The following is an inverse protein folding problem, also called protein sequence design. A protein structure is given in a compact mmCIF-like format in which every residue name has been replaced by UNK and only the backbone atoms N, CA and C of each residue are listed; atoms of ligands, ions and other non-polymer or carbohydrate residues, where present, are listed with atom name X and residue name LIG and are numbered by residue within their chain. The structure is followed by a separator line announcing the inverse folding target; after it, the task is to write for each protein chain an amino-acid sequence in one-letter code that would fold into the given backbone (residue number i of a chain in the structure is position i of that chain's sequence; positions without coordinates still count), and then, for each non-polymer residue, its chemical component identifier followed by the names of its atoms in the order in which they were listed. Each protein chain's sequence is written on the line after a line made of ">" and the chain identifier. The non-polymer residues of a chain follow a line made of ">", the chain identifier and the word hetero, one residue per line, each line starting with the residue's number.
data_IF_451524522590
#
_entry.id   IF_451524522590
#
_cell.length_a   1.000
_cell.length_b   1.000
_cell.length_c   1.000
_cell.angle_alpha   90.00
_cell.angle_beta   90.00
_cell.angle_gamma   90.00
#
_symmetry.space_group_name_H-M   'P 1'
#
loop_
_entity.id
_entity.type
_entity.pdbx_description
1 polymer ?
#
# COMPACT_ATOMS: atom_id res chain seq x y z
N UNK A 1 14.49 21.22 17.94
CA UNK A 1 14.99 19.96 18.15
C UNK A 1 16.47 19.97 17.57
N UNK A 2 17.32 19.47 18.49
CA UNK A 2 18.95 19.36 18.44
C UNK A 2 18.91 18.02 16.93
N UNK A 3 20.23 19.63 16.43
CA UNK A 3 21.61 18.98 15.51
C UNK A 3 21.59 17.76 15.98
N UNK A 4 22.16 17.25 17.17
CA UNK A 4 22.65 16.04 17.38
C UNK A 4 21.87 14.76 17.06
N UNK A 5 20.40 15.20 17.85
CA UNK A 5 19.44 13.96 17.54
C UNK A 5 18.49 13.68 16.23
N UNK A 6 19.08 14.43 15.39
CA UNK A 6 19.22 14.20 13.30
C UNK A 6 20.23 13.42 13.25
N UNK A 7 21.54 13.94 13.29
CA UNK A 7 22.88 13.21 12.91
C UNK A 7 22.97 11.33 13.78
N UNK A 8 22.41 11.42 14.74
CA UNK A 8 22.14 10.04 15.27
C UNK A 8 21.00 9.31 14.27
N UNK A 9 19.73 10.07 13.90
CA UNK A 9 18.92 9.52 13.34
C UNK A 9 18.79 8.86 12.22
N UNK A 10 19.96 10.07 11.41
CA UNK A 10 20.56 9.86 10.14
C UNK A 10 21.52 8.85 9.90
N UNK A 11 22.51 8.35 11.20
CA UNK A 11 23.27 7.24 10.97
C UNK A 11 22.76 5.87 11.42
N UNK A 12 21.93 6.06 12.36
CA UNK A 12 20.85 4.43 12.20
C UNK A 12 20.06 4.44 11.21
N UNK A 13 19.90 5.39 10.51
CA UNK A 13 18.98 4.99 9.23
C UNK A 13 20.54 3.88 7.64
N UNK A 14 21.44 4.55 7.97
CA UNK A 14 22.55 4.09 6.96
C UNK A 14 22.87 3.05 7.98
N UNK A 15 23.22 2.92 9.08
CA UNK A 15 23.54 1.54 9.50
C UNK A 15 23.10 0.49 8.99
N UNK A 16 21.16 1.06 9.12
CA UNK A 16 20.45 -0.52 8.72
C UNK A 16 20.57 -0.85 7.19
N UNK A 17 20.58 0.23 6.20
CA UNK A 17 20.45 -0.23 5.08
C UNK A 17 22.15 -0.51 4.38
N UNK A 18 23.12 -0.15 5.46
CA UNK A 18 24.12 -1.28 4.84
C UNK A 18 24.29 -2.61 5.58
N UNK A 19 23.70 -2.46 6.47
CA UNK A 19 23.22 -4.05 7.18
C UNK A 19 22.38 -4.57 6.25
N UNK A 20 21.23 -4.43 5.68
CA UNK A 20 20.46 -4.76 4.63
C UNK A 20 21.19 -5.23 3.63
N UNK A 21 21.89 -4.54 3.08
CA UNK A 21 22.79 -4.55 1.39
C UNK A 21 24.07 -5.85 1.68
N UNK A 22 24.42 -5.33 3.07
CA UNK A 22 25.50 -6.72 3.73
C UNK A 22 25.28 -8.10 3.89
N UNK A 23 24.06 -8.31 4.52
CA UNK A 23 23.34 -9.87 4.86
C UNK A 23 22.47 -10.01 3.54
N UNK A 24 22.09 -9.57 2.94
CA UNK A 24 21.22 -9.86 1.68
C UNK A 24 21.57 -8.70 0.59
N UNK A 25 22.72 -9.47 -0.19
CA UNK A 25 23.29 -8.40 -1.71
C UNK A 25 22.23 -8.72 -2.47
N UNK A 26 22.21 -7.92 -3.18
CA UNK A 26 20.60 -7.77 -4.38
C UNK A 26 20.93 -8.65 -5.60
N UNK A 27 22.46 -8.74 -5.79
CA UNK A 27 23.10 -9.72 -6.79
C UNK A 27 22.90 -11.27 -6.63
N UNK A 28 22.78 -12.19 -5.60
CA UNK A 28 22.85 -12.97 -4.73
C UNK A 28 21.32 -13.35 -4.19
N UNK A 29 20.39 -12.45 -3.59
CA UNK A 29 19.15 -12.21 -3.20
C UNK A 29 17.71 -12.32 -3.97
N UNK A 30 16.90 -13.00 -4.66
CA UNK A 30 15.74 -12.90 -4.49
C UNK A 30 15.33 -11.76 -4.18
N UNK A 31 14.51 -11.41 -4.79
CA UNK A 31 13.26 -9.66 -4.74
C UNK A 31 12.31 -10.30 -3.50
N UNK A 32 11.65 -11.16 -3.34
CA UNK A 32 11.10 -11.37 -2.38
C UNK A 32 11.69 -11.06 -0.82
N UNK A 33 12.31 -12.14 -0.84
CA UNK A 33 13.80 -12.27 0.29
C UNK A 33 13.72 -10.99 0.81
N UNK A 34 14.96 -10.07 -0.55
CA UNK A 34 15.62 -8.59 -0.33
C UNK A 34 14.08 -7.84 0.49
N UNK A 35 13.11 -7.82 -0.29
CA UNK A 35 12.08 -6.88 -0.09
C UNK A 35 11.52 -7.15 1.02
N UNK A 36 11.40 -8.07 1.58
CA UNK A 36 10.77 -8.97 2.74
C UNK A 36 12.03 -8.56 4.28
N UNK A 37 13.08 -8.48 4.22
CA UNK A 37 14.21 -7.89 4.84
C UNK A 37 14.46 -6.57 4.73
N UNK A 38 13.95 -5.44 3.74
CA UNK A 38 13.83 -3.88 3.96
C UNK A 38 12.83 -4.10 4.24
N UNK A 39 11.93 -4.52 4.94
CA UNK A 39 10.47 -3.96 5.54
C UNK A 39 10.83 -4.62 7.29
N UNK A 40 11.41 -5.66 7.33
CA UNK A 40 11.80 -6.17 8.90
C UNK A 40 12.44 -5.36 9.55
N UNK A 41 13.52 -4.69 8.47
CA UNK A 41 14.62 -3.73 9.16
C UNK A 41 13.92 -2.19 9.38
N UNK A 42 12.84 -2.11 9.33
CA UNK A 42 11.70 -1.07 9.05
C UNK A 42 12.56 0.37 7.79
N UNK A 43 12.62 0.05 7.32
CA UNK A 43 13.61 0.69 5.77
C UNK A 43 12.17 0.23 4.66
N UNK A 44 11.24 -0.11 4.81
CA UNK A 44 10.57 -0.05 3.56
C UNK A 44 9.27 1.48 3.43
N UNK A 45 9.00 1.96 4.26
CA UNK A 45 8.31 3.30 5.03
C UNK A 45 9.25 3.69 6.10
N UNK A 46 10.33 4.21 6.63
CA UNK A 46 11.25 4.96 7.15
C UNK A 46 9.87 5.46 8.41
N UNK A 47 9.01 6.69 8.03
CA UNK A 47 8.21 6.84 8.76
C UNK A 47 6.99 6.51 9.25
N UNK A 48 6.69 5.19 8.62
CA UNK A 48 5.64 4.23 9.64
C UNK A 48 6.06 3.82 10.67
N UNK A 49 5.09 3.26 12.02
CA UNK A 49 5.72 2.67 13.16
C UNK A 49 6.30 1.88 13.21
N UNK A 50 7.19 1.78 14.16
CA UNK A 50 8.06 0.33 14.77
C UNK A 50 7.32 -1.48 14.46
N UNK A 51 7.92 -1.89 13.35
CA UNK A 51 7.03 -3.16 13.30
C UNK A 51 5.93 -3.37 12.43
N UNK A 52 5.60 -1.88 11.49
CA UNK A 52 5.03 -1.64 10.43
C UNK A 52 5.74 -1.55 8.85
N UNK A 53 7.11 -1.72 8.83
CA UNK A 53 7.85 -1.69 7.82
C UNK A 53 8.41 -0.06 7.88
N UNK A 54 8.34 0.60 9.26
CA UNK A 54 9.18 1.82 9.37
C UNK A 54 9.44 1.99 10.63
N UNK A 55 10.31 2.86 10.96
CA UNK A 55 10.88 3.11 12.19
C UNK A 55 10.69 4.28 13.18
N UNK A 56 9.49 4.85 12.64
CA UNK A 56 8.48 6.24 12.86
C UNK A 56 9.60 7.24 13.13
N UNK A 57 10.63 7.84 11.96
CA UNK A 57 11.48 8.47 11.72
C UNK A 57 10.77 9.88 10.56
N UNK A 58 11.62 10.34 10.43
CA UNK A 58 11.27 11.48 9.35
C UNK A 58 11.22 10.75 8.31
N UNK A 59 9.78 11.42 7.31
CA UNK A 59 10.34 10.69 5.79
C UNK A 59 11.25 11.29 5.05
N UNK A 60 11.50 12.15 5.33
CA UNK A 60 13.04 12.94 4.51
C UNK A 60 14.36 11.67 4.58
N UNK A 61 14.34 10.51 5.52
CA UNK A 61 15.24 9.92 5.31
C UNK A 61 15.34 8.22 4.70
N UNK A 62 14.10 8.32 4.21
CA UNK A 62 13.44 7.44 3.05
C UNK A 62 14.42 7.74 1.78
N UNK A 63 14.92 8.92 1.07
CA UNK A 63 15.84 9.44 0.37
C UNK A 63 17.34 8.24 0.78
N UNK A 64 17.84 8.27 1.67
CA UNK A 64 19.16 7.43 1.86
C UNK A 64 18.48 6.08 1.86
N UNK A 65 17.70 5.29 2.40
CA UNK A 65 17.19 4.29 1.79
C UNK A 65 17.25 3.94 -0.22
N UNK A 66 16.28 4.92 -0.41
CA UNK A 66 16.74 4.77 -1.88
C UNK A 66 17.97 4.94 -2.77
N UNK A 67 18.55 5.61 -2.05
CA UNK A 67 20.21 6.16 -3.31
C UNK A 67 21.38 5.01 -2.50
N UNK A 68 20.71 4.29 -1.46
CA UNK A 68 21.45 3.24 -1.18
C UNK A 68 21.28 1.51 -1.91
N UNK A 69 19.86 1.56 -1.90
CA UNK A 69 19.81 0.43 -2.81
C UNK A 69 19.53 0.56 -4.36
N UNK A 70 18.93 1.93 -4.61
CA UNK A 70 18.88 2.13 -6.06
C UNK A 70 20.68 1.76 -6.72
N UNK A 71 21.60 2.38 -5.80
CA UNK A 71 23.09 2.17 -6.20
C UNK A 71 23.54 0.69 -6.07
N UNK A 72 22.95 -0.03 -5.14
CA UNK A 72 23.36 -1.48 -5.22
C UNK A 72 22.32 -2.25 -6.14
N UNK A 73 21.94 -1.81 -7.41
CA UNK A 73 20.41 -2.73 -7.66
C UNK A 73 19.81 -2.99 -7.48
N UNK A 74 19.18 -3.05 -6.12
CA UNK A 74 17.69 -3.61 -5.54
C UNK A 74 16.84 -3.62 -6.13
N UNK A 75 15.74 -4.96 -5.85
CA UNK A 75 14.51 -4.69 -6.08
C UNK A 75 13.89 -3.56 -6.04
N UNK A 76 12.96 -2.56 -6.65
CA UNK A 76 12.46 -1.82 -6.35
C UNK A 76 10.61 -1.80 -6.12
N UNK A 77 10.30 -1.71 -4.73
CA UNK A 77 8.79 -2.47 -4.87
C UNK A 77 7.73 -1.56 -5.57
N UNK A 78 8.39 -0.74 -6.07
CA UNK A 78 7.14 0.67 -6.63
C UNK A 78 6.76 -0.36 -8.16
N UNK A 79 8.01 -1.04 -8.37
CA UNK A 79 7.34 -1.34 -10.37
C UNK A 79 6.63 -2.65 -9.89
N UNK A 80 6.52 -3.45 -8.42
CA UNK A 80 6.05 -4.62 -8.66
C UNK A 80 4.55 -4.01 -8.00
N UNK A 81 4.74 -3.04 -7.11
CA UNK A 81 2.84 -2.94 -6.51
C UNK A 81 2.82 -1.44 -6.35
N UNK A 82 2.47 -0.18 -7.53
CA UNK A 82 2.94 0.83 -7.12
C UNK A 82 1.75 0.98 -6.08
N UNK A 83 0.42 0.64 -7.05
CA UNK A 83 -0.92 1.24 -6.30
C UNK A 83 -0.98 1.21 -4.26
N UNK A 84 -0.32 -0.45 -4.72
CA UNK A 84 -0.28 -1.03 -3.06
C UNK A 84 0.94 -0.12 -2.20
N UNK A 85 2.44 0.20 -2.89
CA UNK A 85 3.27 0.70 -2.50
C UNK A 85 2.87 2.34 -1.93
N UNK A 86 2.29 3.09 -2.61
CA UNK A 86 1.73 4.49 -2.87
C UNK A 86 0.77 4.97 -2.19
N UNK A 87 -0.39 4.19 -2.40
CA UNK A 87 -1.38 4.40 -1.72
C UNK A 87 -2.30 3.34 -0.96
N UNK A 88 -2.30 2.00 -1.05
CA UNK A 88 -2.93 1.06 0.16
C UNK A 88 -2.10 0.88 1.25
N UNK A 89 -0.54 0.88 1.14
CA UNK A 89 0.07 0.51 2.54
C UNK A 89 -0.15 1.97 3.18
N UNK A 90 0.37 3.15 3.37
CA UNK A 90 -0.09 4.49 3.83
C UNK A 90 -1.65 4.62 4.19
N UNK A 91 -2.93 4.52 3.42
CA UNK A 91 -3.87 3.69 3.95
C UNK A 91 -4.21 2.77 5.11
N UNK A 92 -3.80 1.95 4.83
CA UNK A 92 -3.98 0.75 5.99
C UNK A 92 -2.73 1.15 7.07
N UNK A 93 -1.97 1.37 7.05
CA UNK A 93 -1.19 2.16 8.30
C UNK A 93 -1.88 3.34 9.10
N UNK A 94 -2.58 4.45 8.17
CA UNK A 94 -3.42 5.63 8.88
C UNK A 94 -4.54 4.77 9.53
N UNK A 95 -5.39 4.04 9.23
CA UNK A 95 -6.56 3.61 9.28
C UNK A 95 -7.14 2.35 9.32
N UNK A 96 -5.84 1.55 9.18
CA UNK A 96 -6.60 -0.08 9.49
C UNK A 96 -6.25 -0.46 11.09
N UNK A 97 -7.02 -1.60 11.14
CA UNK A 97 -6.78 -2.05 12.42
C UNK A 97 -5.13 -3.00 12.82
N UNK A 98 -4.85 -3.23 14.17
CA UNK A 98 -3.77 -3.96 14.19
C UNK A 98 -3.12 -4.70 13.20
N UNK A 99 -4.53 -5.88 13.53
CA UNK A 99 -5.02 -7.18 12.69
C UNK A 99 -5.16 -6.58 11.45
N UNK A 100 -5.24 -5.60 10.69
CA UNK A 100 -5.23 -5.44 9.47
C UNK A 100 -3.89 -4.80 9.10
N UNK A 101 -3.04 -4.68 10.14
CA UNK A 101 -1.35 -3.75 9.71
C UNK A 101 -0.36 -5.11 9.28
N UNK A 102 -0.84 -5.84 10.43
CA UNK A 102 0.12 -7.08 10.74
C UNK A 102 -0.40 -8.36 9.21
N UNK A 103 -1.43 -8.23 8.70
CA UNK A 103 -1.74 -9.32 7.66
C UNK A 103 -1.27 -8.78 6.55
N UNK A 104 -1.61 -7.16 6.07
CA UNK A 104 -1.41 -7.02 4.77
C UNK A 104 0.02 -6.28 4.72
N UNK A 105 0.33 -5.18 5.31
CA UNK A 105 1.53 -4.09 4.94
C UNK A 105 2.76 -4.72 4.33
N UNK A 106 3.19 -6.25 5.46
CA UNK A 106 4.65 -6.78 4.72
C UNK A 106 4.24 -7.21 2.69
N UNK A 107 3.64 -8.48 3.31
CA UNK A 107 3.26 -8.98 1.19
C UNK A 107 2.63 -7.62 0.64
N UNK A 108 1.99 -6.66 0.86
CA UNK A 108 2.11 -5.59 0.20
C UNK A 108 3.24 -4.96 -0.33
N UNK A 109 3.92 -4.84 0.72
CA UNK A 109 5.28 -3.70 0.09
C UNK A 109 6.49 -5.06 -0.89
N UNK A 110 6.30 -6.16 -0.05
CA UNK A 110 6.96 -7.10 -0.89
C UNK A 110 6.60 -7.42 -2.48
N UNK A 111 5.33 -7.15 -2.74
CA UNK A 111 4.86 -7.56 -3.98
C UNK A 111 4.31 -8.96 -4.11
N UNK A 112 4.44 -9.38 -2.64
CA UNK A 112 3.96 -11.02 -2.81
C UNK A 112 2.13 -10.68 -3.18
N UNK A 113 1.41 -9.98 -2.79
CA UNK A 113 0.18 -9.53 -2.85
C UNK A 113 0.20 -8.31 -3.54
N UNK A 114 -0.23 -8.48 -4.67
CA UNK A 114 -0.49 -7.13 -5.34
C UNK A 114 -1.71 -6.53 -5.06
N UNK A 115 -2.00 -5.36 -4.93
CA UNK A 115 -3.04 -4.32 -4.58
C UNK A 115 -3.60 -2.99 -5.86
N UNK A 116 -4.55 -3.10 -6.08
CA UNK A 116 -5.43 -2.24 -6.61
C UNK A 116 -6.12 -0.88 -5.91
N UNK A 117 -6.63 -0.11 -6.58
CA UNK A 117 -7.56 0.88 -6.33
C UNK A 117 -8.77 0.82 -7.22
N UNK A 118 -10.03 0.63 -6.26
CA UNK A 118 -11.32 0.83 -6.35
C UNK A 118 -12.34 1.77 -6.49
N UNK A 119 -11.93 2.96 -7.12
CA UNK A 119 -12.21 3.85 -7.32
C UNK A 119 -13.15 4.76 -7.95
N UNK A 120 -12.51 4.99 -9.15
CA UNK A 120 -13.62 5.79 -10.25
C UNK A 120 -14.50 4.75 -11.12
N UNK A 121 -15.62 5.09 -11.71
CA UNK A 121 -16.74 4.96 -12.39
C UNK A 121 -17.21 5.22 -13.16
N UNK A 122 -17.95 4.65 -14.28
CA UNK A 122 -18.27 5.24 -15.44
C UNK A 122 -18.96 6.49 -15.59
N UNK A 123 -19.58 7.25 -14.41
CA UNK A 123 -19.89 8.40 -14.28
C UNK A 123 -19.41 8.82 -13.25
N UNK A 124 -18.33 8.89 -12.69
CA UNK A 124 -17.14 9.44 -11.91
C UNK A 124 -16.13 9.37 -11.93
N UNK A 125 -15.11 9.76 -11.94
CA UNK A 125 -14.36 10.06 -12.17
C UNK A 125 -13.47 11.24 -11.21
N UNK A 126 -12.89 12.27 -11.64
CA UNK A 126 -12.84 13.50 -11.46
C UNK A 126 -13.65 14.12 -10.20
N UNK A 127 -15.12 14.25 -10.15
CA UNK A 127 -16.10 14.41 -9.26
C UNK A 127 -15.97 12.66 -8.35
N UNK A 128 -15.10 12.63 -7.72
CA UNK A 128 -14.99 11.14 -6.87
C UNK A 128 -15.79 11.27 -5.87
N UNK A 129 -16.80 12.42 -5.16
CA UNK A 129 -17.56 12.61 -3.97
C UNK A 129 -19.09 12.19 -4.88
N UNK A 130 -19.51 12.23 -6.19
CA UNK A 130 -20.41 11.74 -7.16
C UNK A 130 -20.77 10.01 -7.21
N UNK A 131 -19.36 9.11 -6.73
CA UNK A 131 -19.59 7.76 -7.46
C UNK A 131 -20.93 6.93 -6.61
N UNK A 132 -21.21 6.26 -7.49
CA UNK A 132 -22.54 5.33 -7.43
C UNK A 132 -22.85 4.13 -6.89
N UNK A 133 -21.19 3.57 -6.64
CA UNK A 133 -21.90 2.37 -6.09
C UNK A 133 -21.83 2.41 -4.41
N UNK A 134 -22.59 1.22 -4.24
CA UNK A 134 -23.19 1.20 -2.88
C UNK A 134 -22.47 0.25 -1.85
N UNK A 135 -22.57 0.12 -0.59
CA UNK A 135 -22.47 -0.82 0.77
C UNK A 135 -23.47 -0.71 1.25
N UNK A 136 -23.49 -2.08 1.51
CA UNK A 136 -25.05 -1.64 2.65
C UNK A 136 -24.92 -2.83 3.95
N UNK A 137 -24.78 -2.75 4.72
CA UNK A 137 -24.58 -4.27 5.91
C UNK A 137 -25.58 -4.43 6.24
N UNK A 138 -25.40 -6.28 6.23
CA UNK A 138 -25.99 -7.53 6.44
C UNK A 138 -25.33 -7.66 7.48
N UNK A 139 -26.06 -8.29 8.35
CA UNK A 139 -25.19 -8.55 10.11
C UNK A 139 -23.55 -7.90 10.13
N UNK A 140 -23.01 -8.79 10.16
CA UNK A 140 -21.55 -8.41 10.43
C UNK A 140 -20.64 -8.07 9.36
N UNK A 141 -21.15 -8.35 7.93
CA UNK A 141 -20.88 -8.04 6.48
C UNK A 141 -21.40 -6.93 6.16
N UNK A 142 -20.48 -6.62 4.61
CA UNK A 142 -20.76 -5.66 3.69
C UNK A 142 -21.07 -6.50 2.06
N UNK A 143 -22.22 -5.76 1.99
CA UNK A 143 -22.31 -5.90 0.15
C UNK A 143 -22.38 -4.99 -0.31
N UNK A 144 -21.20 -4.67 -1.36
CA UNK A 144 -20.65 -3.83 -2.07
C UNK A 144 -21.18 -3.99 -3.41
N UNK A 145 -22.13 -3.37 -4.16
CA UNK A 145 -23.05 -3.00 -5.50
C UNK A 145 -22.79 -2.02 -6.67
N UNK A 146 -21.70 -2.14 -7.57
CA UNK A 146 -21.27 -1.11 -8.07
C UNK A 146 -20.52 -1.65 -9.49
N UNK A 147 -19.53 -0.82 -10.17
CA UNK A 147 -18.69 -0.99 -11.41
C UNK A 147 -17.74 -0.04 -11.08
N UNK A 148 -16.29 -0.42 -10.94
CA UNK A 148 -15.56 0.70 -10.88
C UNK A 148 -14.55 0.62 -12.35
N UNK A 149 -13.91 1.86 -12.84
CA UNK A 149 -13.38 1.46 -13.88
C UNK A 149 -11.85 2.10 -13.83
N UNK A 150 -10.83 1.60 -14.85
CA UNK A 150 -9.40 2.15 -15.05
C UNK A 150 -8.25 1.82 -13.94
N UNK A 151 -9.09 0.19 -13.02
CA UNK A 151 -8.32 -0.14 -11.94
C UNK A 151 -6.91 -0.53 -12.90
N UNK A 152 -5.88 -0.14 -12.63
CA UNK A 152 -4.51 -0.29 -12.66
C UNK A 152 -4.24 -1.58 -12.01
N UNK A 153 -3.93 -2.76 -12.60
CA UNK A 153 -3.35 -4.13 -12.23
C UNK A 153 -4.74 -4.53 -11.72
N UNK A 154 -5.93 -4.09 -11.74
CA UNK A 154 -6.65 -5.40 -11.25
C UNK A 154 -7.03 -6.58 -11.54
N UNK A 155 -6.32 -7.27 -12.50
CA UNK A 155 -6.53 -8.71 -13.11
C UNK A 155 -5.00 -9.39 -12.56
N UNK A 156 -4.28 -9.11 -12.03
CA UNK A 156 -3.25 -9.47 -11.03
C UNK A 156 -3.25 -9.28 -9.48
N UNK A 157 -4.27 -8.28 -9.10
CA UNK A 157 -4.39 -8.17 -7.76
C UNK A 157 -5.25 -8.81 -7.32
N UNK A 158 -4.53 -9.10 -5.60
CA UNK A 158 -5.08 -9.97 -4.17
C UNK A 158 -6.06 -9.28 -4.03
N UNK A 159 -5.89 -7.86 -3.89
CA UNK A 159 -6.87 -6.76 -3.17
C UNK A 159 -6.73 -5.77 -3.72
N UNK A 160 -8.34 -5.50 -3.29
CA UNK A 160 -8.39 -3.85 -4.01
C UNK A 160 -8.75 -3.23 -2.37
N UNK A 161 -8.61 -1.72 -2.77
CA UNK A 161 -9.10 -0.42 -1.91
C UNK A 161 -9.79 -0.45 -2.49
N UNK A 162 -10.98 -0.50 -2.04
CA UNK A 162 -12.79 0.06 -2.48
C UNK A 162 -13.22 0.68 -1.80
N UNK A 163 -13.91 2.02 -2.42
CA UNK A 163 -14.84 2.83 -2.00
C UNK A 163 -15.75 3.08 -2.74
N UNK A 164 -16.67 2.90 -1.87
CA UNK A 164 -18.67 2.89 -1.74
C UNK A 164 -19.28 3.77 -1.04
N UNK A 165 -20.55 3.98 -1.42
CA UNK A 165 -20.96 5.29 -0.58
C UNK A 165 -22.12 4.32 0.32
N UNK A 166 -22.08 3.88 1.61
CA UNK A 166 -22.63 3.63 2.71
C UNK A 166 -23.85 3.99 3.34
N UNK A 167 -23.69 5.80 3.19
CA UNK A 167 -24.93 6.76 3.87
C UNK A 167 -24.92 7.41 2.30
N UNK A 168 -26.08 7.07 2.06
CA UNK A 168 -26.79 7.60 0.82
C UNK A 168 -27.03 9.53 1.11
N UNK A 169 -27.91 10.23 2.64
CA UNK A 169 -28.07 11.26 2.83
C UNK A 169 -27.24 11.88 3.56
N UNK A 170 -25.84 11.07 4.07
CA UNK A 170 -24.52 11.96 4.16
C UNK A 170 -23.89 12.92 2.93
N UNK A 171 -23.25 14.05 3.36
CA UNK A 171 -23.03 15.15 2.44
C UNK A 171 -21.75 14.50 1.58
N UNK A 172 -21.82 14.76 0.22
CA UNK A 172 -20.24 13.99 -0.41
C UNK A 172 -19.80 13.02 0.30
N UNK A 173 -18.63 13.70 0.44
CA UNK A 173 -17.34 12.70 1.15
C UNK A 173 -17.82 11.60 2.48
N UNK A 174 -18.61 12.21 3.39
CA UNK A 174 -18.97 12.32 5.11
C UNK A 174 -19.84 10.59 5.03
N UNK A 175 -20.56 10.72 3.73
CA UNK A 175 -21.02 9.14 3.23
C UNK A 175 -20.15 8.12 2.52
N UNK A 176 -18.85 8.20 2.54
CA UNK A 176 -18.01 7.44 1.69
C UNK A 176 -17.08 6.44 2.60
N UNK A 177 -17.28 4.82 2.53
CA UNK A 177 -16.00 3.91 3.60
C UNK A 177 -15.06 3.34 2.05
N UNK A 178 -14.36 3.27 3.09
CA UNK A 178 -12.94 2.70 2.05
C UNK A 178 -13.27 1.03 2.96
N UNK A 179 -13.28 0.44 2.10
CA UNK A 179 -13.01 -1.70 1.93
C UNK A 179 -11.46 -2.06 1.92
N UNK A 180 -11.06 -3.16 2.62
CA UNK A 180 -10.38 -4.27 1.91
C UNK A 180 -11.12 -5.04 1.24
N UNK A 181 -10.79 -5.65 0.06
CA UNK A 181 -11.99 -6.29 -0.82
C UNK A 181 -10.57 -7.43 -1.59
N UNK A 182 -10.74 -8.98 -1.52
CA UNK A 182 -10.40 -9.72 -1.93
C UNK A 182 -10.93 -9.79 -3.16
N UNK A 183 -10.30 -9.81 -4.58
CA UNK A 183 -10.37 -9.77 -5.72
C UNK A 183 -10.73 -11.46 -6.25
N UNK A 184 -10.87 -12.01 -5.45
CA UNK A 184 -10.83 -13.12 -5.83
C UNK A 184 -12.54 -14.15 -5.32
N UNK A 185 -12.96 -12.97 -4.64
CA UNK A 185 -14.10 -13.00 -3.78
C UNK A 185 -15.29 -13.50 -4.78
N UNK A 186 -16.52 -14.36 -4.41
CA UNK A 186 -17.30 -14.38 -4.99
C UNK A 186 -17.75 -13.30 -5.69
N UNK A 187 -18.43 -12.85 -6.55
CA UNK A 187 -19.06 -11.96 -7.26
C UNK A 187 -18.31 -10.57 -7.47
N UNK A 188 -16.58 -10.81 -7.54
CA UNK A 188 -15.73 -9.52 -8.19
C UNK A 188 -15.73 -10.28 -9.83
N UNK A 189 -16.13 -9.62 -10.74
CA UNK A 189 -15.79 -9.88 -11.81
C UNK A 189 -14.65 -9.03 -12.42
N UNK A 190 -13.79 -9.22 -12.98
CA UNK A 190 -12.63 -7.77 -13.42
C UNK A 190 -12.66 -8.52 -15.28
N UNK A 191 -12.62 -7.63 -16.05
CA UNK A 191 -12.88 -7.56 -17.05
C UNK A 191 -11.42 -6.53 -18.04
N UNK A 192 -10.26 -7.06 -18.18
CA UNK A 192 -9.35 -6.64 -19.02
C UNK A 192 -9.14 -5.21 -19.78
N UNK A 193 -8.97 -4.32 -19.81
CA UNK A 193 -9.39 -3.38 -21.11
C UNK A 193 -8.32 -3.52 -22.03
N UNK A 194 -8.56 -4.00 -22.96
CA UNK A 194 -8.11 -4.47 -24.32
C UNK A 194 -7.68 -2.35 -25.02
N UNK A 195 -6.73 -2.30 -24.84
CA UNK A 195 -6.21 -0.87 -26.07
C UNK A 195 -5.83 -1.32 -26.69
N UNK A 196 -6.64 -0.78 -28.20
CA UNK A 196 -6.24 -0.96 -29.75
C UNK A 196 -4.78 -0.30 -29.78
#
# INVERSE_FOLDING_TARGET
>A
MSTTATVSEELLVTQLVEQLLSEYPPSSTDALTFLGAQFDLGLAWVQFPVGHGGLGLSPRYQKIVNEYTAKAGAPNPYYRNPIGYGMCGPTVVEWGSEEQKKRYLRPLFTGEEVWCQLFSEPGSGSDFAGLSAKGVQDGEEWIANGQKVWTTLAHLSRFGLLVVRTDAEAVKHAGLTAFVVDMQAPGVEVRPLRQM
#
